data_IF_330156306490
#
_entry.id   IF_330156306490
#
_cell.length_a   1.000
_cell.length_b   1.000
_cell.length_c   1.000
_cell.angle_alpha   90.00
_cell.angle_beta   90.00
_cell.angle_gamma   90.00
#
_symmetry.space_group_name_H-M   'P 1'
#
loop_
_entity.id
_entity.type
_entity.pdbx_description
1 polymer ?
#
# COMPACT_ATOMS: atom_id res chain seq x y z
N UNK A 1 -2.58 -14.62 9.39
CA UNK A 1 -1.50 -13.83 9.03
C UNK A 1 -2.16 -12.21 8.91
N UNK A 2 -1.29 -11.63 10.23
CA UNK A 2 -2.13 -10.06 10.43
C UNK A 2 -1.69 -9.42 8.80
N UNK A 3 -2.81 -8.05 8.96
CA UNK A 3 -1.88 -7.48 7.52
C UNK A 3 -0.60 -6.75 8.00
N UNK A 4 -0.03 -6.48 9.29
CA UNK A 4 0.69 -5.68 9.31
C UNK A 4 2.42 -6.48 8.70
N UNK A 5 2.24 -7.93 9.24
CA UNK A 5 3.08 -8.69 8.84
C UNK A 5 3.06 -9.22 7.73
N UNK A 6 1.77 -9.04 7.22
CA UNK A 6 1.69 -9.33 5.71
C UNK A 6 2.78 -7.86 5.10
N UNK A 7 2.53 -6.77 5.10
CA UNK A 7 3.31 -6.02 4.48
C UNK A 7 4.53 -5.95 4.84
N UNK A 8 5.09 -5.71 6.01
CA UNK A 8 6.56 -6.26 6.58
C UNK A 8 7.01 -7.59 5.86
N UNK A 9 6.73 -8.71 5.99
CA UNK A 9 7.45 -9.36 5.03
C UNK A 9 7.45 -9.19 3.65
N UNK A 10 6.39 -8.92 2.65
CA UNK A 10 6.76 -8.05 1.33
C UNK A 10 7.40 -7.19 1.51
N UNK A 11 7.75 -6.35 2.13
CA UNK A 11 8.89 -5.66 1.99
C UNK A 11 10.34 -5.80 2.62
N UNK A 12 10.23 -6.88 3.52
CA UNK A 12 11.54 -7.44 3.65
C UNK A 12 11.99 -8.80 2.43
N UNK A 13 11.25 -9.10 2.12
CA UNK A 13 11.53 -10.22 1.10
C UNK A 13 10.46 -10.13 -0.24
N UNK A 14 10.37 -8.91 -1.31
CA UNK A 14 9.57 -8.91 -2.05
C UNK A 14 9.06 -10.13 -2.89
N UNK A 15 10.38 -10.65 -3.51
CA UNK A 15 10.16 -11.99 -4.48
C UNK A 15 9.87 -13.09 -3.65
N UNK A 16 9.16 -13.19 -2.10
CA UNK A 16 8.79 -14.46 -1.79
C UNK A 16 7.35 -14.40 -1.26
N UNK A 17 6.54 -13.22 -2.20
CA UNK A 17 5.43 -13.02 -2.43
C UNK A 17 4.67 -12.22 -4.06
N UNK A 18 5.84 -11.00 -4.40
CA UNK A 18 5.25 -10.91 -5.57
C UNK A 18 6.17 -11.70 -6.46
N UNK A 19 5.84 -11.87 -7.92
CA UNK A 19 6.65 -12.30 -8.88
C UNK A 19 7.67 -11.23 -9.89
N UNK A 20 7.20 -9.99 -9.65
CA UNK A 20 8.25 -9.06 -9.76
C UNK A 20 8.06 -7.89 -8.52
N UNK A 21 9.15 -7.14 -8.27
CA UNK A 21 8.93 -6.12 -7.64
C UNK A 21 8.50 -4.62 -8.03
N UNK A 22 7.18 -4.85 -8.11
CA UNK A 22 5.78 -4.37 -8.61
C UNK A 22 4.80 -3.53 -7.83
N UNK A 23 4.52 -2.52 -7.67
CA UNK A 23 3.61 -1.67 -6.75
C UNK A 23 2.39 -2.13 -7.34
N UNK A 24 2.35 -2.25 -8.86
CA UNK A 24 1.03 -2.97 -9.28
C UNK A 24 0.81 -4.36 -8.75
N UNK A 25 1.87 -5.18 -8.77
CA UNK A 25 1.77 -6.55 -8.26
C UNK A 25 1.11 -6.72 -7.05
N UNK A 26 1.74 -6.04 -5.81
CA UNK A 26 1.49 -5.47 -4.66
C UNK A 26 -0.34 -4.89 -4.42
N UNK A 27 -0.53 -4.39 -5.36
CA UNK A 27 -1.67 -3.69 -5.57
C UNK A 27 -3.09 -4.86 -5.38
N UNK A 28 -2.72 -5.49 -6.55
CA UNK A 28 -3.51 -7.02 -7.08
C UNK A 28 -3.51 -7.67 -5.83
N UNK A 29 -2.36 -8.35 -5.26
CA UNK A 29 -2.14 -8.83 -4.15
C UNK A 29 -3.24 -8.36 -3.07
N UNK A 30 -2.75 -7.11 -2.60
CA UNK A 30 -3.39 -6.59 -1.56
C UNK A 30 -5.18 -6.49 -1.43
N UNK A 31 -5.67 -6.19 -2.76
CA UNK A 31 -6.93 -6.31 -3.34
C UNK A 31 -7.29 -8.01 -2.94
N UNK A 32 -6.35 -8.79 -3.61
CA UNK A 32 -6.92 -10.34 -3.46
C UNK A 32 -7.32 -10.52 -1.97
N UNK A 33 -6.26 -9.68 -1.20
CA UNK A 33 -5.95 -10.29 -0.25
C UNK A 33 -7.16 -9.59 1.16
N UNK A 34 -7.68 -7.93 0.78
CA UNK A 34 -9.11 -7.39 1.17
C UNK A 34 -10.58 -8.66 1.13
N UNK A 35 -10.22 -9.81 0.14
CA UNK A 35 -11.63 -10.51 -0.28
C UNK A 35 -11.25 -11.36 0.25
N UNK A 36 -10.11 -12.13 0.79
CA UNK A 36 -10.41 -13.26 0.98
C UNK A 36 -10.83 -13.68 2.25
N UNK A 37 -11.50 -14.56 2.80
CA UNK A 37 -12.32 -15.08 3.97
C UNK A 37 -11.44 -15.45 4.97
N UNK A 38 -11.11 -13.98 5.62
CA UNK A 38 -9.88 -14.12 7.17
C UNK A 38 -10.56 -12.86 8.05
N UNK A 39 -10.12 -12.80 9.10
CA UNK A 39 -10.63 -11.81 10.41
C UNK A 39 -9.55 -10.87 9.77
N UNK A 40 -10.11 -9.47 9.77
CA UNK A 40 -9.65 -8.47 9.11
C UNK A 40 -9.69 -8.13 10.45
N UNK A 41 -7.55 -7.50 10.93
CA UNK A 41 -7.83 -6.60 11.53
C UNK A 41 -7.73 -4.74 11.61
N UNK A 42 -7.77 -4.59 12.92
CA UNK A 42 -7.92 -2.67 12.43
C UNK A 42 -7.02 -2.08 11.82
N UNK A 43 -5.28 -2.54 11.82
CA UNK A 43 -4.74 -2.06 10.84
C UNK A 43 -5.18 -1.84 8.89
N UNK A 44 -5.71 -3.15 9.07
CA UNK A 44 -6.18 -3.72 7.49
C UNK A 44 -7.58 -2.49 7.38
N UNK A 45 -8.57 -2.29 8.36
CA UNK A 45 -9.69 -1.84 8.24
C UNK A 45 -9.13 -0.04 7.65
N UNK A 46 -8.21 0.19 8.44
CA UNK A 46 -7.58 1.64 8.54
C UNK A 46 -7.11 1.66 6.62
N UNK A 47 -6.10 1.22 6.29
CA UNK A 47 -5.66 0.86 5.22
C UNK A 47 -6.70 0.79 4.30
N UNK A 48 -7.45 0.02 4.18
CA UNK A 48 -8.03 0.38 3.13
C UNK A 48 -9.47 1.04 2.94
N UNK A 49 -9.69 1.82 4.37
CA UNK A 49 -10.45 3.10 4.56
C UNK A 49 -9.47 4.10 3.89
N UNK A 50 -8.74 4.62 4.44
CA UNK A 50 -8.04 5.70 4.52
C UNK A 50 -7.03 5.80 3.37
N UNK A 51 -5.99 4.61 3.36
CA UNK A 51 -4.98 4.74 2.61
C UNK A 51 -4.74 5.56 0.87
N UNK A 52 -6.04 5.32 0.69
CA UNK A 52 -5.51 5.57 -0.83
C UNK A 52 -6.13 7.32 -0.45
N UNK A 53 -6.93 7.47 0.00
CA UNK A 53 -7.09 9.09 0.51
C UNK A 53 -5.83 9.85 1.13
N UNK A 54 -5.10 9.29 1.84
CA UNK A 54 -3.74 9.53 2.40
C UNK A 54 -2.75 10.24 1.00
N UNK A 55 -2.64 8.35 0.23
CA UNK A 55 -1.78 8.86 -0.89
C UNK A 55 -2.24 10.37 -1.72
N UNK A 56 -3.89 10.33 -2.01
CA UNK A 56 -3.79 11.57 -2.93
C UNK A 56 -3.50 12.69 -1.68
N UNK A 57 -3.76 13.20 -0.53
CA UNK A 57 -3.22 13.92 -0.16
C UNK A 57 -1.88 14.27 -0.01
N UNK A 58 -0.96 13.18 0.01
CA UNK A 58 0.24 13.22 -0.08
C UNK A 58 1.26 14.12 -1.22
N UNK A 59 0.43 13.67 -2.18
CA UNK A 59 0.83 14.43 -3.89
C UNK A 59 -0.09 15.53 -3.97
N UNK A 60 -0.80 16.59 -3.14
CA UNK A 60 -1.65 17.54 -3.23
C UNK A 60 -2.51 17.38 -4.44
N UNK A 61 -3.79 16.22 -4.46
CA UNK A 61 -4.61 15.77 -4.84
C UNK A 61 -5.95 15.82 -4.05
N UNK A 62 -6.61 16.89 -3.51
CA UNK A 62 -7.36 17.34 -2.68
C UNK A 62 -8.90 16.82 -3.11
N UNK A 63 -9.05 16.59 -4.40
CA UNK A 63 -10.35 16.58 -5.06
C UNK A 63 -10.74 15.58 -6.08
N UNK A 64 -9.62 14.93 -6.25
CA UNK A 64 -9.40 13.76 -6.88
C UNK A 64 -9.08 12.08 -6.39
N UNK A 65 -9.46 10.77 -6.48
CA UNK A 65 -9.47 9.86 -6.10
C UNK A 65 -8.89 8.98 -7.01
N UNK A 66 -7.59 8.92 -7.28
CA UNK A 66 -6.78 8.17 -8.25
C UNK A 66 -6.63 7.19 -7.37
N UNK A 67 -6.23 5.88 -8.06
CA UNK A 67 -6.02 4.80 -7.15
C UNK A 67 -4.22 5.01 -6.91
N UNK A 68 -4.14 4.47 -5.55
CA UNK A 68 -2.80 5.27 -4.95
C UNK A 68 -1.06 4.30 -5.99
N UNK A 69 -1.56 2.70 -6.08
CA UNK A 69 -0.61 2.62 -7.17
C UNK A 69 -0.05 3.59 -8.48
N UNK A 70 -1.49 3.78 -9.21
CA UNK A 70 -1.21 4.61 -9.95
C UNK A 70 -0.42 6.47 -9.62
N UNK A 71 -0.73 6.85 -8.67
CA UNK A 71 -0.19 7.70 -8.43
C UNK A 71 1.72 7.68 -8.02
N UNK A 72 1.83 6.54 -7.33
CA UNK A 72 3.26 5.98 -7.16
C UNK A 72 4.31 5.80 -8.39
N UNK A 73 2.98 5.11 -9.71
CA UNK A 73 3.76 4.76 -10.41
C UNK A 73 4.19 6.54 -11.48
N UNK A 74 2.98 7.39 -11.50
CA UNK A 74 3.04 8.72 -12.10
C UNK A 74 4.40 9.39 -11.55
N UNK A 75 4.77 9.44 -10.02
CA UNK A 75 5.17 10.19 -9.68
C UNK A 75 6.82 9.71 -9.33
N UNK A 76 6.99 8.15 -9.97
CA UNK A 76 8.09 7.45 -9.79
C UNK A 76 8.78 7.25 -11.88
N UNK A 77 8.08 8.36 -12.64
CA UNK A 77 7.78 8.29 -13.80
C UNK A 77 7.90 6.66 -14.63
N UNK A 78 7.04 5.98 -14.13
CA UNK A 78 6.45 4.43 -14.48
C UNK A 78 7.34 3.52 -13.76
N UNK A 79 8.23 3.98 -13.11
CA UNK A 79 9.60 2.65 -12.25
C UNK A 79 8.67 1.44 -11.25
N UNK A 80 8.19 0.38 -11.74
CA UNK A 80 7.48 0.09 -10.36
C UNK A 80 7.87 -0.38 -9.08
N UNK A 81 9.41 -0.81 -9.68
CA UNK A 81 10.26 -1.30 -8.55
C UNK A 81 10.42 -0.03 -7.24
N UNK A 82 10.92 1.17 -8.52
CA UNK A 82 10.63 2.59 -7.44
C UNK A 82 9.22 3.16 -6.80
N UNK A 83 8.03 2.54 -7.60
CA UNK A 83 7.19 2.78 -6.91
C UNK A 83 6.74 2.00 -6.04
N UNK A 84 7.34 0.62 -5.93
CA UNK A 84 7.13 -0.26 -4.42
C UNK A 84 7.68 0.46 -3.58
N UNK A 85 9.27 0.68 -3.38
CA UNK A 85 10.32 1.15 -2.62
C UNK A 85 9.86 2.41 -1.80
N UNK A 86 8.64 3.58 -2.66
CA UNK A 86 7.89 4.67 -2.16
C UNK A 86 6.49 3.99 -1.09
N UNK A 87 5.74 2.77 -1.86
CA UNK A 87 4.68 2.77 -1.30
C UNK A 87 5.48 2.17 0.56
N UNK A 88 6.21 1.57 0.75
CA UNK A 88 6.70 1.42 1.60
C UNK A 88 6.70 2.69 2.56
N UNK A 89 8.14 3.89 2.37
CA UNK A 89 7.94 4.56 3.10
C UNK A 89 6.86 5.44 3.05
N UNK A 90 5.68 5.26 2.31
CA UNK A 90 4.27 6.41 2.72
C UNK A 90 3.55 5.70 2.88
N UNK A 91 3.61 4.25 3.09
CA UNK A 91 2.90 3.41 4.22
C UNK A 91 3.31 3.32 5.92
N UNK A 92 5.02 3.30 6.02
CA UNK A 92 5.26 3.83 7.03
C UNK A 92 4.76 4.91 7.62
N UNK A 93 4.71 5.96 6.78
CA UNK A 93 4.10 7.74 7.28
C UNK A 93 2.89 7.57 7.58
N UNK A 94 1.98 6.77 6.55
CA UNK A 94 0.43 6.29 7.03
C UNK A 94 0.05 5.97 8.96
N UNK A 95 1.15 4.70 8.51
CA UNK A 95 0.78 3.89 9.86
C UNK A 95 1.00 4.61 11.15
N UNK A 96 2.11 5.25 11.13
CA UNK A 96 2.38 6.79 12.06
C UNK A 96 1.53 7.74 12.89
N UNK A 97 0.75 8.11 11.62
CA UNK A 97 -0.19 8.97 11.78
C UNK A 97 -1.83 8.38 12.30
N UNK A 98 -1.94 7.26 11.68
CA UNK A 98 -3.19 6.32 12.19
C UNK A 98 -3.05 5.02 13.36
N UNK A 99 -1.97 5.19 13.44
CA UNK A 99 -1.75 3.96 14.65
C UNK A 99 -1.91 5.13 15.75
N UNK A 100 -3.09 5.23 15.70
CA UNK A 100 -3.69 6.01 17.94
C UNK A 100 -3.31 4.93 18.55
N UNK A 101 -2.26 4.68 19.60
CA UNK A 101 -2.77 3.91 20.64
C UNK A 101 -4.44 3.95 21.43
#
# INVERSE_FOLDING_TARGET
>A
MRFKELIENIEKRPRGYLRNESVTELYDLLLGFSLSDHEKDAEEIEFFQHFNKFVNLYYSFEDVNYPWSYLLLLNTGGSECAALNIFFAIYHDFVSKYSSD
#
